data_IF_580201656191
#
_entry.id   IF_580201656191
#
_cell.length_a   1.000
_cell.length_b   1.000
_cell.length_c   1.000
_cell.angle_alpha   90.00
_cell.angle_beta   90.00
_cell.angle_gamma   90.00
#
_symmetry.space_group_name_H-M   'P 1'
#
loop_
_entity.id
_entity.type
_entity.pdbx_description
1 polymer ?
#
# COMPACT_ATOMS: atom_id res chain seq x y z
N UNK A 1 33.57 -38.83 2.51
CA UNK A 1 32.75 -37.17 2.43
C UNK A 1 33.85 -35.99 1.76
N UNK A 2 33.52 -35.52 0.77
CA UNK A 2 33.90 -34.43 0.14
C UNK A 2 34.13 -33.64 1.05
N UNK A 3 35.12 -32.85 1.26
CA UNK A 3 35.33 -31.69 2.01
C UNK A 3 34.65 -30.06 1.69
N UNK A 4 33.99 -30.19 0.81
CA UNK A 4 33.04 -29.27 0.50
C UNK A 4 31.97 -29.00 0.82
N UNK A 5 30.90 -30.52 1.51
CA UNK A 5 29.79 -30.33 2.40
C UNK A 5 30.23 -29.61 3.51
N UNK A 6 30.72 -29.52 4.31
CA UNK A 6 30.81 -28.90 5.46
C UNK A 6 30.66 -27.32 5.18
N UNK A 7 31.59 -27.10 3.98
CA UNK A 7 31.64 -25.21 3.78
C UNK A 7 30.07 -25.12 3.39
N UNK A 8 29.79 -25.75 2.80
CA UNK A 8 28.55 -25.49 1.65
C UNK A 8 27.18 -25.31 3.07
N UNK A 9 26.96 -26.30 4.22
CA UNK A 9 26.42 -25.93 5.16
C UNK A 9 26.79 -24.77 6.24
N UNK A 10 27.67 -24.34 6.38
CA UNK A 10 28.25 -23.26 7.16
C UNK A 10 27.86 -21.65 6.07
N UNK A 11 28.13 -22.32 5.07
CA UNK A 11 27.56 -20.54 4.23
C UNK A 11 26.46 -20.65 4.37
N UNK A 12 25.10 -21.90 4.57
CA UNK A 12 23.63 -21.91 4.38
C UNK A 12 23.09 -21.23 5.63
N UNK A 13 24.10 -21.56 6.59
CA UNK A 13 23.64 -21.39 8.07
C UNK A 13 24.02 -19.99 8.20
N UNK A 14 24.95 -19.22 7.69
CA UNK A 14 25.20 -17.69 7.48
C UNK A 14 24.52 -17.24 7.03
N UNK A 15 24.11 -17.25 5.93
CA UNK A 15 23.09 -16.82 4.66
C UNK A 15 21.64 -16.66 5.58
N UNK A 16 21.28 -17.71 6.56
CA UNK A 16 19.82 -17.96 6.97
C UNK A 16 19.86 -17.23 8.24
N UNK A 17 21.17 -16.68 9.20
CA UNK A 17 21.34 -16.38 9.93
C UNK A 17 21.47 -14.84 9.82
N UNK A 18 22.35 -14.21 8.48
CA UNK A 18 22.03 -12.90 8.15
C UNK A 18 21.01 -12.16 7.56
N UNK A 19 20.07 -12.99 7.08
CA UNK A 19 19.04 -12.55 6.41
C UNK A 19 18.29 -12.72 7.84
N UNK A 20 17.95 -13.14 8.47
CA UNK A 20 17.28 -12.99 9.64
C UNK A 20 17.44 -12.05 10.57
N UNK A 21 18.59 -11.45 11.05
CA UNK A 21 19.81 -10.39 11.49
C UNK A 21 19.09 -8.91 10.72
N UNK A 22 19.18 -9.02 9.56
CA UNK A 22 19.37 -7.88 8.69
C UNK A 22 17.58 -7.75 8.54
N UNK A 23 16.98 -8.34 8.34
CA UNK A 23 15.02 -8.42 8.36
C UNK A 23 14.39 -7.95 10.07
N UNK A 24 15.37 -8.33 10.65
CA UNK A 24 14.77 -8.33 12.11
C UNK A 24 15.10 -7.23 12.65
N UNK A 25 16.59 -6.72 12.38
CA UNK A 25 17.09 -5.42 12.57
C UNK A 25 16.01 -4.29 11.75
N UNK A 26 15.92 -4.56 10.73
CA UNK A 26 14.90 -3.03 9.56
C UNK A 26 13.73 -3.36 10.15
N UNK A 27 12.61 -4.66 10.69
CA UNK A 27 11.88 -4.86 11.29
C UNK A 27 11.84 -4.17 12.90
N UNK A 28 12.85 -4.33 13.76
CA UNK A 28 13.00 -3.15 14.74
C UNK A 28 13.12 -1.84 14.52
N UNK A 29 13.81 -1.26 13.57
CA UNK A 29 13.96 0.39 13.29
C UNK A 29 12.46 0.57 12.68
N UNK A 30 11.78 0.15 12.18
CA UNK A 30 10.46 0.03 11.43
C UNK A 30 9.46 0.73 12.37
N UNK A 31 9.49 -0.33 13.52
CA UNK A 31 8.76 -0.71 14.43
C UNK A 31 8.88 0.85 15.75
N UNK A 32 9.99 1.37 15.77
CA UNK A 32 10.83 2.79 16.65
C UNK A 32 9.88 3.32 16.26
N UNK A 33 9.42 3.84 14.86
CA UNK A 33 8.80 5.25 14.11
C UNK A 33 7.19 4.34 13.99
N UNK A 34 6.66 3.66 14.64
CA UNK A 34 5.33 3.43 14.86
C UNK A 34 4.74 4.66 16.06
N UNK A 35 4.49 5.30 15.80
CA UNK A 35 3.77 6.25 16.84
C UNK A 35 2.86 7.19 16.23
N UNK A 36 1.65 7.81 17.42
CA UNK A 36 1.03 8.62 16.41
C UNK A 36 1.48 9.74 16.22
N UNK A 37 0.95 10.55 15.38
CA UNK A 37 1.16 11.87 14.27
C UNK A 37 0.88 12.74 15.01
N UNK A 38 0.92 13.83 15.58
CA UNK A 38 -0.10 14.64 15.85
C UNK A 38 0.02 15.57 14.43
N UNK A 39 -1.66 16.39 13.98
CA UNK A 39 -2.32 17.11 12.92
C UNK A 39 -2.66 17.98 13.39
N UNK A 40 -2.03 19.22 13.25
CA UNK A 40 -2.36 21.00 13.83
C UNK A 40 -2.39 21.64 12.62
N UNK A 41 -2.75 21.70 11.55
CA UNK A 41 -3.27 22.30 10.88
C UNK A 41 -4.93 23.12 11.14
N UNK A 42 -5.31 24.26 11.18
CA UNK A 42 -6.65 24.41 10.97
C UNK A 42 -7.35 25.02 9.44
N UNK A 43 -6.10 25.10 8.76
CA UNK A 43 -6.33 25.65 7.51
C UNK A 43 -7.14 24.70 6.51
N UNK A 44 -8.18 25.49 5.88
CA UNK A 44 -9.32 25.12 5.06
C UNK A 44 -9.38 25.38 3.32
N UNK A 45 -8.00 24.65 2.76
CA UNK A 45 -7.06 25.33 1.22
C UNK A 45 -8.70 24.48 0.35
N UNK A 46 -8.60 24.69 -0.42
CA UNK A 46 -9.46 24.13 -1.76
C UNK A 46 -8.74 22.77 -2.00
N UNK A 47 -9.54 21.90 -1.98
CA UNK A 47 -9.35 20.28 -2.07
C UNK A 47 -10.35 19.79 -3.04
N UNK A 48 -9.59 18.95 -3.80
CA UNK A 48 -10.29 17.99 -5.09
C UNK A 48 -9.42 16.38 -4.48
N UNK A 49 -10.84 16.16 -4.40
CA UNK A 49 -10.58 14.56 -4.09
C UNK A 49 -10.58 13.86 -5.39
N UNK A 50 -9.42 12.90 -5.70
CA UNK A 50 -9.63 12.45 -7.04
C UNK A 50 -9.59 11.08 -6.99
N UNK A 51 -11.09 10.20 -8.11
CA UNK A 51 -11.03 8.75 -7.74
C UNK A 51 -10.92 8.43 -8.92
N UNK A 52 -10.09 7.24 -9.45
CA UNK A 52 -10.16 6.77 -10.55
C UNK A 52 -10.92 5.55 -10.36
N UNK A 53 -11.65 5.18 -11.09
CA UNK A 53 -13.25 4.13 -11.38
C UNK A 53 -12.73 3.50 -12.32
N UNK A 54 -13.33 1.83 -12.56
CA UNK A 54 -12.98 1.12 -13.71
C UNK A 54 -14.11 -0.29 -13.72
N UNK A 55 -15.00 -0.72 -13.75
CA UNK A 55 -15.93 -1.31 -13.50
C UNK A 55 -16.42 -1.89 -12.50
N UNK A 56 -16.63 -0.71 -11.33
CA UNK A 56 -16.75 -0.64 -10.03
C UNK A 56 -18.19 -0.13 -9.56
N UNK A 57 -19.51 -0.32 -10.67
CA UNK A 57 -20.68 -0.15 -10.14
C UNK A 57 -20.95 -0.42 -8.92
N UNK A 58 -20.93 -1.65 -8.26
CA UNK A 58 -21.19 -2.59 -7.17
C UNK A 58 -20.66 -1.68 -5.85
N UNK A 59 -19.84 -1.05 -6.15
CA UNK A 59 -19.06 0.19 -4.93
C UNK A 59 -18.86 1.89 -4.86
N UNK A 60 -19.12 2.06 -6.08
CA UNK A 60 -19.20 3.44 -6.57
C UNK A 60 -20.09 4.85 -5.60
N UNK A 61 -21.22 4.09 -5.96
CA UNK A 61 -22.32 4.72 -5.36
C UNK A 61 -22.20 4.98 -3.75
N UNK A 62 -21.82 3.92 -2.88
CA UNK A 62 -21.57 3.78 -1.74
C UNK A 62 -20.58 4.87 -1.26
N UNK A 63 -19.33 4.72 -2.31
CA UNK A 63 -17.73 5.82 -2.01
C UNK A 63 -18.53 7.37 -2.06
N UNK A 64 -18.88 7.71 -3.26
CA UNK A 64 -19.59 8.84 -3.61
C UNK A 64 -20.86 9.49 -2.76
N UNK A 65 -21.44 8.40 -1.97
CA UNK A 65 -22.25 8.78 -0.50
C UNK A 65 -21.27 9.38 0.27
N UNK A 66 -20.21 8.99 0.70
CA UNK A 66 -19.45 9.06 1.81
C UNK A 66 -18.90 10.43 1.87
N UNK A 67 -17.98 10.36 0.39
CA UNK A 67 -17.11 11.39 -0.49
C UNK A 67 -18.51 12.97 -0.19
N UNK A 68 -19.82 12.46 -0.61
CA UNK A 68 -20.55 13.96 -0.56
C UNK A 68 -20.81 14.37 0.75
N UNK A 69 -20.60 13.41 1.82
CA UNK A 69 -21.11 13.90 3.25
C UNK A 69 -19.50 14.29 4.31
N UNK A 70 -18.26 14.74 3.53
CA UNK A 70 -17.41 14.79 4.46
C UNK A 70 -17.75 16.40 5.18
N UNK A 71 -17.21 15.91 6.28
CA UNK A 71 -17.02 17.73 7.47
C UNK A 71 -15.79 18.02 6.97
N UNK A 72 -16.18 18.90 5.61
CA UNK A 72 -15.13 20.12 5.29
C UNK A 72 -16.33 21.11 4.27
N UNK A 73 -15.81 22.00 4.49
CA UNK A 73 -16.90 23.29 3.57
C UNK A 73 -16.81 22.66 2.08
N UNK A 74 -18.15 22.81 1.99
CA UNK A 74 -18.80 22.68 0.36
C UNK A 74 -18.10 23.33 -0.42
N UNK A 75 -18.30 24.70 0.10
CA UNK A 75 -17.35 24.96 -1.58
C UNK A 75 -15.90 25.08 -1.62
N UNK A 76 -15.10 24.00 -1.50
CA UNK A 76 -13.77 24.24 -0.74
C UNK A 76 -13.69 22.76 -1.35
N UNK A 77 -14.76 21.90 -1.49
CA UNK A 77 -14.24 20.63 -1.77
C UNK A 77 -14.96 20.19 -3.05
N UNK A 78 -14.42 19.81 -4.13
CA UNK A 78 -14.48 19.26 -5.27
C UNK A 78 -14.28 17.91 -5.28
N UNK A 79 -15.00 17.14 -6.03
CA UNK A 79 -14.93 15.21 -6.27
C UNK A 79 -14.66 14.92 -7.74
N UNK A 80 -13.58 14.59 -8.26
CA UNK A 80 -13.54 14.25 -9.55
C UNK A 80 -13.21 12.53 -9.59
N UNK A 81 -14.49 12.06 -10.14
CA UNK A 81 -14.17 10.96 -10.42
C UNK A 81 -13.51 10.39 -11.73
N UNK A 82 -12.98 9.96 -12.21
CA UNK A 82 -12.12 9.56 -13.92
C UNK A 82 -12.86 8.01 -14.24
N UNK A 83 -13.51 8.09 -15.18
CA UNK A 83 -13.88 6.72 -15.39
C UNK A 83 -12.75 5.91 -16.74
N UNK A 84 -12.20 5.03 -16.31
CA UNK A 84 -10.98 4.51 -17.35
C UNK A 84 -11.52 3.41 -17.57
N UNK A 85 -12.99 3.66 -18.75
CA UNK A 85 -13.50 3.07 -19.90
C UNK A 85 -13.79 1.76 -19.20
N UNK A 86 -14.68 1.66 -18.29
CA UNK A 86 -16.13 1.06 -17.68
C UNK A 86 -17.39 0.79 -18.69
N UNK A 87 -17.03 -0.65 -18.53
CA UNK A 87 -18.06 -1.67 -19.45
C UNK A 87 -19.38 -2.20 -18.67
N UNK A 88 -19.53 -1.95 -17.30
CA UNK A 88 -20.44 -1.89 -16.77
C UNK A 88 -21.02 -0.48 -16.59
N UNK A 89 -22.21 -0.36 -15.29
CA UNK A 89 -22.99 0.74 -14.95
C UNK A 89 -22.15 1.96 -14.03
N UNK A 90 -20.95 1.56 -13.91
CA UNK A 90 -20.27 3.13 -13.23
C UNK A 90 -20.36 4.23 -13.37
N UNK A 91 -20.25 4.56 -14.61
CA UNK A 91 -20.27 6.28 -15.31
C UNK A 91 -21.90 6.60 -14.79
N UNK A 92 -23.08 5.32 -15.30
CA UNK A 92 -23.83 6.28 -15.09
C UNK A 92 -24.09 6.49 -13.46
N UNK A 93 -24.11 5.51 -12.43
CA UNK A 93 -23.78 5.89 -11.51
C UNK A 93 -23.51 7.16 -10.73
N UNK A 94 -22.02 7.36 -11.40
CA UNK A 94 -21.35 8.96 -11.20
C UNK A 94 -21.98 9.65 -11.96
N UNK A 95 -22.60 9.68 -13.19
CA UNK A 95 -23.59 10.90 -13.92
C UNK A 95 -24.88 11.25 -13.08
N UNK A 96 -25.67 10.05 -12.45
CA UNK A 96 -26.76 10.44 -11.53
C UNK A 96 -26.21 11.45 -10.50
N UNK A 97 -25.06 10.94 -9.55
CA UNK A 97 -24.61 11.73 -8.53
C UNK A 97 -24.35 12.93 -9.08
N UNK A 98 -23.54 13.45 -10.79
CA UNK A 98 -23.24 15.05 -11.14
C UNK A 98 -24.49 15.10 -10.76
N UNK A 99 -25.41 14.93 -11.11
CA UNK A 99 -26.83 16.03 -11.23
C UNK A 99 -27.43 16.31 -10.15
N UNK A 100 -27.35 15.46 -8.64
CA UNK A 100 -27.66 15.90 -7.92
C UNK A 100 -26.70 16.76 -6.84
N UNK A 101 -25.43 16.69 -7.22
CA UNK A 101 -24.61 17.44 -6.29
C UNK A 101 -23.45 18.35 -7.43
N UNK A 102 -23.22 19.38 -7.60
CA UNK A 102 -22.25 20.38 -8.38
C UNK A 102 -20.92 20.42 -8.18
N UNK A 103 -20.38 19.55 -7.14
CA UNK A 103 -19.04 19.60 -6.61
C UNK A 103 -18.90 17.94 -7.46
N UNK A 104 -19.38 17.02 -7.86
CA UNK A 104 -19.20 16.03 -8.13
C UNK A 104 -18.74 16.04 -9.79
N UNK A 105 -18.10 15.66 -10.37
CA UNK A 105 -17.67 15.75 -11.92
C UNK A 105 -16.80 14.65 -12.82
N UNK A 106 -17.68 13.98 -13.88
CA UNK A 106 -17.43 12.87 -14.07
C UNK A 106 -16.45 12.94 -15.28
N UNK A 107 -15.30 12.22 -14.95
CA UNK A 107 -14.12 12.76 -17.08
C UNK A 107 -14.29 11.05 -17.52
N UNK A 108 -13.65 11.04 -18.68
CA UNK A 108 -14.10 9.79 -19.07
C UNK A 108 -12.09 9.76 -19.73
N UNK A 109 -11.34 8.46 -19.29
CA UNK A 109 -10.58 8.70 -20.24
C UNK A 109 -10.36 8.46 -21.69
N UNK A 110 -11.84 7.96 -22.19
CA UNK A 110 -11.55 7.76 -23.39
C UNK A 110 -12.06 8.62 -24.47
N UNK A 111 -12.82 9.32 -23.85
CA UNK A 111 -13.30 11.12 -24.30
C UNK A 111 -12.50 11.91 -24.76
N UNK A 112 -11.61 11.94 -23.40
CA UNK A 112 -10.30 13.25 -23.08
C UNK A 112 -8.61 12.88 -23.84
N UNK A 113 -8.85 11.68 -23.48
CA UNK A 113 -7.47 10.78 -24.44
C UNK A 113 -7.37 9.93 -25.26
N UNK A 114 -8.57 9.46 -25.88
CA UNK A 114 -8.86 8.61 -27.17
C UNK A 114 -8.81 6.97 -26.74
N UNK A 115 -8.27 6.76 -25.67
CA UNK A 115 -8.31 5.33 -24.95
C UNK A 115 -8.47 5.51 -23.77
N UNK A 116 -8.71 3.87 -23.21
CA UNK A 116 -8.66 4.13 -21.42
C UNK A 116 -7.37 3.33 -21.01
N UNK A 117 -7.33 3.94 -20.59
CA UNK A 117 -5.45 4.26 -19.65
C UNK A 117 -5.12 3.19 -18.52
N UNK A 118 -4.33 3.47 -17.60
CA UNK A 118 -4.22 2.92 -16.26
C UNK A 118 -4.44 3.71 -15.26
N UNK A 119 -4.61 3.35 -14.47
CA UNK A 119 -4.81 4.24 -13.09
C UNK A 119 -4.35 5.19 -13.06
N UNK A 120 -2.82 5.49 -13.29
CA UNK A 120 -2.25 6.25 -13.27
C UNK A 120 -2.29 7.61 -14.07
N UNK A 121 -3.26 7.28 -15.76
CA UNK A 121 -3.53 7.81 -16.24
C UNK A 121 -4.73 8.59 -16.05
N UNK A 122 -5.23 7.84 -15.56
CA UNK A 122 -6.70 8.40 -14.91
C UNK A 122 -6.60 9.61 -14.11
N UNK A 123 -5.46 9.26 -12.94
CA UNK A 123 -5.23 10.28 -11.98
C UNK A 123 -4.81 11.74 -12.86
N UNK A 124 -3.95 11.34 -13.33
CA UNK A 124 -3.22 12.08 -14.32
C UNK A 124 -4.26 13.27 -14.53
N UNK A 125 -5.34 13.13 -15.37
CA UNK A 125 -6.38 13.21 -15.95
C UNK A 125 -6.82 14.24 -14.77
N UNK A 126 -7.58 13.58 -13.80
CA UNK A 126 -7.88 14.12 -12.49
C UNK A 126 -6.83 15.04 -12.08
N UNK A 127 -5.87 14.87 -12.11
CA UNK A 127 -5.27 16.25 -10.96
C UNK A 127 -5.19 17.54 -11.94
N UNK A 128 -5.17 17.28 -13.71
CA UNK A 128 -5.07 18.14 -14.64
C UNK A 128 -5.95 19.12 -14.59
N UNK A 129 -7.45 18.47 -14.08
CA UNK A 129 -9.11 18.97 -14.33
C UNK A 129 -8.48 19.65 -12.59
N UNK A 130 -8.38 19.14 -11.83
CA UNK A 130 -8.43 19.20 -9.97
C UNK A 130 -8.02 21.02 -9.78
N UNK A 131 -8.92 22.27 -9.04
CA UNK A 131 -8.71 23.31 -8.85
C UNK A 131 -8.31 23.65 -7.47
N UNK A 132 -8.21 22.24 -6.50
CA UNK A 132 -7.75 21.76 -5.39
C UNK A 132 -6.33 22.35 -4.97
N UNK A 133 -6.07 23.03 -4.51
CA UNK A 133 -4.87 23.48 -3.63
C UNK A 133 -4.14 22.07 -3.52
N UNK A 134 -4.53 20.91 -2.42
CA UNK A 134 -4.27 19.51 -2.02
C UNK A 134 -5.23 18.47 -2.93
N UNK A 135 -4.73 17.86 -3.25
CA UNK A 135 -5.24 16.61 -3.70
C UNK A 135 -5.42 15.56 -3.11
N UNK A 136 -6.83 15.18 -2.52
CA UNK A 136 -6.59 13.21 -1.93
C UNK A 136 -7.29 12.76 -3.03
N UNK A 137 -6.29 11.86 -2.74
CA UNK A 137 -6.74 10.37 -3.73
C UNK A 137 -7.46 9.13 -2.90
N UNK A 138 -8.57 8.61 -3.14
CA UNK A 138 -9.11 7.42 -3.03
C UNK A 138 -9.23 6.52 -4.11
N UNK A 139 -9.68 5.23 -3.50
CA UNK A 139 -9.84 4.10 -4.60
C UNK A 139 -11.41 4.31 -4.82
N UNK A 140 -12.02 3.90 -5.58
CA UNK A 140 -14.14 3.05 -6.02
C UNK A 140 -14.69 2.51 -4.81
N UNK A 141 -13.58 1.60 -4.27
CA UNK A 141 -13.85 0.81 -3.37
C UNK A 141 -13.91 0.71 -2.15
N UNK A 142 -13.37 2.22 -1.75
CA UNK A 142 -13.44 2.72 -0.75
C UNK A 142 -14.33 3.19 0.06
N UNK A 143 -14.55 3.12 0.97
CA UNK A 143 -15.56 3.85 2.39
C UNK A 143 -14.86 4.80 3.03
N UNK A 144 -15.02 6.02 2.87
CA UNK A 144 -13.77 7.28 4.00
C UNK A 144 -14.81 7.70 4.73
N UNK A 145 -14.60 7.52 6.13
CA UNK A 145 -14.88 8.43 7.59
C UNK A 145 -15.56 9.73 6.85
N UNK A 146 -16.56 10.59 7.63
CA UNK A 146 -17.01 11.82 7.38
C UNK A 146 -15.64 13.05 7.90
N UNK A 147 -15.19 12.66 8.52
CA UNK A 147 -13.31 13.24 9.00
C UNK A 147 -12.16 13.27 7.70
N UNK A 148 -12.31 12.35 7.27
CA UNK A 148 -11.13 11.72 6.36
C UNK A 148 -10.61 12.86 5.80
N UNK A 149 -11.31 13.66 5.01
CA UNK A 149 -10.69 15.36 4.43
C UNK A 149 -9.91 16.61 5.37
N UNK A 150 -10.65 16.65 6.48
CA UNK A 150 -10.15 17.57 7.35
C UNK A 150 -9.08 17.07 8.08
N UNK A 151 -8.98 15.75 8.40
CA UNK A 151 -8.04 14.79 9.27
C UNK A 151 -6.68 14.85 8.69
N UNK A 152 -7.31 14.55 6.75
CA UNK A 152 -6.15 14.34 5.55
C UNK A 152 -5.24 15.96 5.81
N UNK A 153 -6.17 17.08 5.28
CA UNK A 153 -5.71 18.66 5.23
C UNK A 153 -4.93 18.89 6.50
N UNK A 154 -5.76 18.44 7.93
CA UNK A 154 -4.68 19.07 8.69
C UNK A 154 -2.99 18.91 9.16
N UNK A 155 -2.87 17.36 8.18
CA UNK A 155 -1.13 17.47 8.00
C UNK A 155 -0.34 17.60 7.11
N UNK A 156 -1.10 18.78 6.16
CA UNK A 156 -0.41 19.59 5.80
C UNK A 156 0.36 20.76 6.33
N UNK A 157 1.28 20.73 7.29
CA UNK A 157 2.14 21.61 8.17
C UNK A 157 2.36 22.36 7.02
N UNK A 158 3.42 23.85 6.87
CA UNK A 158 4.45 24.08 6.14
C UNK A 158 5.83 22.86 6.17
N UNK A 159 5.82 23.09 4.76
CA UNK A 159 6.88 22.19 4.37
C UNK A 159 6.69 20.85 4.20
N UNK A 160 5.38 20.27 4.26
CA UNK A 160 4.75 18.77 3.82
C UNK A 160 3.84 18.97 2.88
N UNK A 161 4.46 18.30 1.63
CA UNK A 161 3.91 17.84 0.30
C UNK A 161 3.29 16.70 0.09
N UNK A 162 3.65 16.01 0.93
CA UNK A 162 2.67 14.88 0.84
C UNK A 162 2.39 13.79 1.93
N UNK A 163 1.02 13.38 2.28
CA UNK A 163 0.74 12.98 3.66
C UNK A 163 -0.09 11.18 2.76
N UNK A 164 0.53 10.57 4.18
CA UNK A 164 -0.01 8.91 3.66
C UNK A 164 -1.11 9.28 4.95
N UNK A 165 -2.39 8.37 4.37
CA UNK A 165 -3.63 7.61 5.71
C UNK A 165 -3.19 6.63 5.88
N UNK A 166 -4.01 6.14 6.78
CA UNK A 166 -3.90 4.60 7.24
C UNK A 166 -5.34 4.11 6.45
N UNK A 167 -5.18 3.15 5.54
CA UNK A 167 -6.28 2.38 5.28
C UNK A 167 -6.30 0.96 6.12
N UNK A 168 -7.58 0.59 5.79
CA UNK A 168 -7.55 -1.21 6.43
C UNK A 168 -8.37 -1.86 6.01
N UNK A 169 -8.13 -3.04 5.75
CA UNK A 169 -8.99 -4.27 5.30
C UNK A 169 -10.19 -4.55 5.99
N UNK A 170 -11.35 -4.28 5.21
CA UNK A 170 -12.27 -5.04 6.28
C UNK A 170 -14.00 -4.35 6.01
N UNK A 171 -14.64 -4.91 6.92
CA UNK A 171 -16.11 -4.03 6.92
C UNK A 171 -16.53 -4.09 8.35
N UNK A 172 -17.31 -2.97 8.85
CA UNK A 172 -17.42 -2.77 10.78
C UNK A 172 -17.85 -3.93 11.63
N UNK A 173 -18.57 -5.15 10.23
CA UNK A 173 -18.68 -5.70 11.46
C UNK A 173 -17.85 -7.08 11.40
N UNK A 174 -16.51 -6.66 11.00
CA UNK A 174 -15.02 -7.41 11.59
C UNK A 174 -15.03 -8.73 10.69
N UNK A 175 -13.77 -9.51 10.53
CA UNK A 175 -13.46 -10.84 9.66
C UNK A 175 -14.14 -12.18 10.14
N UNK A 176 -14.79 -12.60 9.33
CA UNK A 176 -15.83 -13.86 9.50
C UNK A 176 -14.64 -15.17 9.06
N UNK A 177 -13.87 -15.04 8.34
CA UNK A 177 -12.92 -16.20 8.06
C UNK A 177 -11.64 -16.50 8.09
N UNK A 178 -10.92 -17.35 8.16
CA UNK A 178 -9.10 -17.33 8.40
C UNK A 178 -8.52 -16.13 7.45
N UNK A 179 -8.87 -16.63 6.29
CA UNK A 179 -8.29 -15.65 4.89
C UNK A 179 -9.28 -14.26 5.00
N UNK A 180 -9.80 -13.47 5.86
CA UNK A 180 -10.16 -12.19 6.20
C UNK A 180 -9.24 -11.75 7.14
N UNK A 181 -8.86 -12.93 8.52
CA UNK A 181 -7.90 -12.18 9.47
C UNK A 181 -6.59 -11.86 9.31
N UNK A 182 -6.12 -13.59 8.40
CA UNK A 182 -5.10 -13.12 7.83
C UNK A 182 -4.62 -11.59 6.82
N UNK A 183 -5.69 -11.40 6.34
CA UNK A 183 -4.99 -10.42 4.95
C UNK A 183 -5.40 -9.33 5.77
N UNK A 184 -6.45 -9.06 7.00
CA UNK A 184 -6.56 -7.54 7.54
C UNK A 184 -5.18 -7.37 8.42
N UNK A 185 -4.47 -8.76 9.00
CA UNK A 185 -3.25 -8.76 9.79
C UNK A 185 -2.07 -8.35 9.17
N UNK A 186 -2.19 -9.22 8.06
CA UNK A 186 -0.59 -8.87 6.94
C UNK A 186 -1.03 -7.27 6.05
N UNK A 187 -2.15 -6.85 6.37
CA UNK A 187 -2.09 -5.35 5.94
C UNK A 187 -2.13 -4.44 6.80
N UNK A 188 -1.87 -4.53 8.01
CA UNK A 188 -1.99 -3.50 9.52
C UNK A 188 -0.47 -3.92 9.43
N UNK A 189 0.31 -4.82 9.43
CA UNK A 189 1.71 -4.91 9.15
C UNK A 189 2.58 -3.88 8.42
N UNK A 190 1.69 -4.33 6.90
CA UNK A 190 2.19 -3.09 5.94
C UNK A 190 2.08 -1.62 6.23
N UNK A 191 0.94 -1.04 6.64
CA UNK A 191 0.65 -0.09 7.18
C UNK A 191 1.29 0.59 8.34
N UNK A 192 2.12 -0.30 9.10
CA UNK A 192 2.76 -0.48 10.47
C UNK A 192 4.01 0.36 9.76
N UNK A 193 5.03 -0.45 8.64
CA UNK A 193 5.98 -0.20 7.83
C UNK A 193 6.04 0.95 7.56
N UNK A 194 4.79 1.33 7.15
CA UNK A 194 4.37 2.63 6.08
C UNK A 194 5.09 3.67 6.96
N UNK A 195 4.24 3.84 8.18
CA UNK A 195 3.94 4.83 9.31
C UNK A 195 5.35 4.69 9.81
N UNK A 196 6.14 3.86 10.40
CA UNK A 196 7.27 3.72 10.63
C UNK A 196 8.33 4.12 9.93
N UNK A 197 8.07 4.29 8.55
CA UNK A 197 9.54 4.32 7.52
C UNK A 197 9.02 6.04 7.37
N UNK A 198 7.92 6.72 7.19
CA UNK A 198 7.75 8.04 7.47
C UNK A 198 8.04 8.89 8.60
N UNK A 199 7.81 8.25 9.68
CA UNK A 199 8.29 8.91 11.05
C UNK A 199 10.24 8.66 11.27
N UNK A 200 11.03 8.17 10.00
CA UNK A 200 12.40 7.96 10.20
C UNK A 200 13.15 8.78 9.08
N UNK A 201 11.91 9.93 8.62
CA UNK A 201 12.13 10.65 7.11
C UNK A 201 13.25 9.62 6.13
N UNK A 202 12.06 8.50 6.07
CA UNK A 202 12.27 7.68 5.10
C UNK A 202 11.21 6.81 4.24
N UNK A 203 10.64 7.27 4.05
CA UNK A 203 9.44 6.90 3.27
C UNK A 203 9.19 5.36 2.09
N UNK A 204 8.76 4.52 2.91
CA UNK A 204 9.13 3.51 1.86
C UNK A 204 8.12 3.15 0.71
N UNK A 205 6.70 3.62 1.16
CA UNK A 205 5.54 3.64 0.52
C UNK A 205 4.01 4.14 1.04
N UNK A 206 3.12 3.92 0.09
CA UNK A 206 1.65 4.69 0.74
C UNK A 206 0.99 3.62 0.37
N UNK A 207 -0.42 3.79 0.73
CA UNK A 207 -1.57 3.00 0.73
C UNK A 207 -2.41 4.50 -0.76
N UNK A 208 -2.72 4.11 -2.27
CA UNK A 208 -3.48 4.67 -2.43
C UNK A 208 -4.99 4.85 -2.32
N UNK A 209 -5.05 3.98 -1.38
CA UNK A 209 -6.82 4.06 -0.89
C UNK A 209 -6.76 5.43 0.24
N UNK A 210 -5.70 6.32 0.58
CA UNK A 210 -5.50 7.26 1.38
C UNK A 210 -4.61 7.82 1.35
N UNK A 211 -4.39 9.12 0.24
CA UNK A 211 -3.16 9.32 0.19
C UNK A 211 -3.88 10.93 -0.39
N UNK A 212 -2.73 12.17 0.04
CA UNK A 212 -2.69 13.42 -0.56
C UNK A 212 -1.47 13.83 -0.53
N UNK A 213 -1.59 15.18 -1.86
CA UNK A 213 -0.46 15.75 -1.57
C UNK A 213 -0.99 17.09 -2.55
N UNK A 214 0.30 18.46 -2.37
CA UNK A 214 -0.03 19.24 -3.04
C UNK A 214 0.06 19.19 -4.18
N UNK A 215 -1.09 19.85 -5.30
CA UNK A 215 -0.89 19.36 -6.44
C UNK A 215 -0.03 20.13 -7.14
N UNK A 216 0.99 21.45 -6.90
CA UNK A 216 2.41 22.09 -6.75
C UNK A 216 3.37 20.65 -6.96
N UNK A 217 3.55 19.74 -5.96
CA UNK A 217 4.40 18.81 -5.85
C UNK A 217 3.71 17.46 -6.55
N UNK A 218 3.14 17.18 -6.84
CA UNK A 218 2.93 16.46 -8.05
C UNK A 218 3.32 16.55 -9.73
N UNK A 219 3.12 18.22 -9.53
CA UNK A 219 3.54 19.09 -11.12
C UNK A 219 4.88 18.72 -10.80
N UNK A 220 5.90 19.45 -10.03
CA UNK A 220 7.34 19.41 -9.79
C UNK A 220 7.91 18.28 -9.86
N UNK A 221 7.18 16.71 -9.77
CA UNK A 221 8.55 15.30 -9.99
C UNK A 221 7.86 15.31 -11.07
N UNK A 222 6.93 15.85 -12.00
CA UNK A 222 6.23 15.69 -13.64
C UNK A 222 5.05 14.34 -12.94
N UNK A 223 4.60 14.37 -11.91
CA UNK A 223 3.59 13.05 -11.83
C UNK A 223 4.08 12.36 -12.13
N UNK A 224 3.27 11.52 -13.01
CA UNK A 224 3.42 9.82 -13.63
C UNK A 224 4.28 9.38 -14.24
N UNK A 225 4.80 10.21 -15.29
CA UNK A 225 5.47 10.47 -16.17
C UNK A 225 7.06 9.58 -16.14
N UNK A 226 7.42 9.77 -15.48
CA UNK A 226 8.86 8.91 -14.81
C UNK A 226 8.66 7.82 -14.74
N UNK A 227 7.17 6.93 -14.25
CA UNK A 227 6.96 5.73 -14.12
C UNK A 227 5.58 5.22 -14.79
N UNK A 228 5.46 5.91 -16.37
CA UNK A 228 4.18 5.51 -16.69
C UNK A 228 4.33 4.21 -17.23
N UNK A 229 5.21 3.60 -17.41
CA UNK A 229 5.54 2.26 -18.10
C UNK A 229 5.21 1.10 -16.95
N UNK A 230 4.86 1.44 -15.64
CA UNK A 230 4.59 0.47 -14.92
C UNK A 230 3.12 0.47 -14.55
N UNK A 231 2.47 -1.07 -14.20
CA UNK A 231 0.98 -1.09 -14.24
C UNK A 231 0.31 -0.53 -12.77
N UNK A 232 1.36 -0.41 -12.37
CA UNK A 232 0.91 -0.33 -10.33
C UNK A 232 1.58 0.47 -9.89
N UNK A 233 1.51 0.87 -8.72
CA UNK A 233 2.37 1.80 -7.69
C UNK A 233 2.39 3.62 -7.79
N UNK A 234 0.98 3.58 -8.61
CA UNK A 234 0.62 5.36 -8.29
C UNK A 234 1.31 5.76 -6.69
N UNK A 235 0.58 5.43 -5.97
CA UNK A 235 1.29 5.23 -4.05
C UNK A 235 2.71 5.23 -3.93
N UNK A 236 3.46 4.16 -4.02
CA UNK A 236 4.64 3.57 -3.60
C UNK A 236 5.37 4.63 -4.33
N UNK A 237 5.14 4.56 -5.93
CA UNK A 237 6.29 5.18 -6.37
C UNK A 237 5.97 6.97 -6.84
N UNK A 238 4.99 7.93 -6.47
CA UNK A 238 4.87 8.52 -6.11
C UNK A 238 5.59 9.43 -5.06
N UNK A 239 5.31 8.44 -3.56
CA UNK A 239 6.00 8.58 -2.97
C UNK A 239 7.57 8.82 -3.06
N UNK A 240 8.02 7.67 -3.95
CA UNK A 240 9.69 7.40 -4.31
C UNK A 240 10.48 9.27 -5.07
N UNK A 241 8.91 9.09 -5.41
CA UNK A 241 9.35 10.40 -6.66
C UNK A 241 9.85 11.74 -5.78
N UNK A 242 8.67 11.51 -4.84
CA UNK A 242 8.65 13.14 -4.39
C UNK A 242 9.79 13.38 -2.94
N UNK A 243 10.37 11.92 -2.27
CA UNK A 243 10.92 11.89 -1.76
C UNK A 243 12.36 12.19 -2.30
N UNK A 244 12.79 11.93 -3.22
CA UNK A 244 13.93 11.32 -4.42
C UNK A 244 14.35 12.90 -5.11
N UNK A 245 13.18 13.52 -5.47
CA UNK A 245 13.49 14.87 -6.63
C UNK A 245 12.55 15.70 -6.19
N UNK A 246 12.72 16.35 -4.58
CA UNK A 246 12.17 17.58 -3.49
C UNK A 246 12.75 17.49 -2.67
N UNK A 247 12.66 18.72 -2.03
CA UNK A 247 12.92 18.62 -0.51
C UNK A 247 11.61 18.65 0.62
N UNK A 248 10.13 18.51 -0.20
CA UNK A 248 8.93 18.35 0.69
C UNK A 248 8.94 17.49 1.17
N UNK A 249 8.68 16.94 2.86
CA UNK A 249 8.45 16.55 4.13
C UNK A 249 7.25 15.81 3.49
N UNK A 250 6.96 14.42 3.68
CA UNK A 250 6.08 13.36 3.56
C UNK A 250 5.79 12.94 5.35
N UNK A 251 4.64 13.18 5.04
CA UNK A 251 3.75 12.89 6.54
C UNK A 251 2.90 11.86 6.22
N UNK A 252 2.21 11.49 7.46
CA UNK A 252 1.54 10.20 7.82
C UNK A 252 0.67 10.62 8.80
N UNK A 253 -1.30 10.53 8.81
CA UNK A 253 -2.25 10.17 9.59
C UNK A 253 -2.58 9.19 10.47
N UNK A 254 -2.37 9.34 11.46
CA UNK A 254 -2.63 8.20 12.43
C UNK A 254 -4.08 8.37 13.31
N UNK A 255 -4.79 9.85 12.71
CA UNK A 255 -6.13 10.03 13.23
C UNK A 255 -7.42 9.46 13.20
N UNK A 256 -8.02 8.36 14.25
CA UNK A 256 -8.95 7.65 13.20
C UNK A 256 -10.11 8.30 13.15
N UNK A 257 -10.44 9.32 12.31
CA UNK A 257 -11.22 10.11 11.78
C UNK A 257 -10.98 9.56 10.14
N UNK A 258 -9.67 9.63 9.83
CA UNK A 258 -8.47 9.18 8.37
C UNK A 258 -8.66 7.88 8.45
N UNK A 259 -9.33 7.07 8.89
CA UNK A 259 -9.11 5.54 8.80
C UNK A 259 -10.36 5.23 7.53
N UNK A 260 -9.49 4.82 6.76
CA UNK A 260 -10.30 4.31 5.09
C UNK A 260 -10.28 2.86 5.56
N UNK A 261 -11.76 1.83 5.21
CA UNK A 261 -12.04 0.99 4.79
C UNK A 261 -12.21 0.80 3.15
N UNK A 262 -11.73 -0.57 2.99
CA UNK A 262 -11.88 -1.02 1.75
C UNK A 262 -11.93 -2.77 1.78
N UNK A 263 -12.95 -3.18 1.03
CA UNK A 263 -13.35 -4.69 1.10
C UNK A 263 -11.87 -5.64 0.82
N UNK A 264 -12.31 -7.18 1.40
CA UNK A 264 -11.45 -7.69 1.47
C UNK A 264 -11.28 -8.39 0.37
N UNK A 265 -10.25 -9.30 -0.45
CA UNK A 265 -9.97 -9.96 -1.50
C UNK A 265 -11.05 -10.70 -1.65
N UNK A 266 -11.68 -11.49 -2.77
CA UNK A 266 -13.11 -12.30 -2.91
C UNK A 266 -12.44 -13.94 -2.51
N UNK A 267 -11.11 -14.45 -2.42
CA UNK A 267 -10.43 -15.43 -2.78
C UNK A 267 -8.97 -15.05 -2.28
N UNK A 268 -8.57 -16.35 -1.93
CA UNK A 268 -7.05 -16.52 -1.72
C UNK A 268 -6.30 -16.07 -2.78
N UNK A 269 -6.79 -16.72 -4.20
CA UNK A 269 -6.97 -16.14 -5.60
C UNK A 269 -6.26 -15.32 -5.60
N UNK A 270 -7.73 -14.37 -5.32
CA UNK A 270 -7.89 -12.92 -5.43
C UNK A 270 -6.62 -12.31 -4.56
N UNK A 271 -6.27 -12.46 -3.59
CA UNK A 271 -5.21 -11.53 -2.81
C UNK A 271 -3.98 -12.38 -3.09
N UNK A 272 -3.21 -13.17 -3.83
CA UNK A 272 -2.39 -13.73 -4.27
C UNK A 272 -1.75 -12.74 -5.40
N UNK A 273 -2.84 -12.62 -6.19
CA UNK A 273 -2.98 -11.61 -7.52
C UNK A 273 -2.49 -10.39 -7.18
N UNK A 274 -3.04 -10.08 -6.50
CA UNK A 274 -3.25 -8.60 -5.45
C UNK A 274 -1.53 -8.43 -4.94
N UNK A 275 -1.26 -9.19 -4.12
CA UNK A 275 0.14 -9.28 -3.80
C UNK A 275 0.98 -9.51 -5.02
N UNK A 276 1.10 -10.63 -6.16
CA UNK A 276 1.98 -10.47 -6.76
C UNK A 276 2.25 -9.26 -8.05
N UNK A 277 0.97 -8.35 -7.71
CA UNK A 277 0.97 -7.41 -8.64
C UNK A 277 1.31 -6.28 -8.13
N UNK A 278 2.02 -6.27 -6.80
CA UNK A 278 2.93 -5.00 -5.96
C UNK A 278 3.39 -5.84 -5.57
N UNK A 279 4.32 -6.80 -5.39
CA UNK A 279 5.54 -7.63 -5.84
C UNK A 279 6.32 -7.18 -6.95
N UNK A 280 5.37 -7.06 -7.77
CA UNK A 280 6.18 -6.86 -9.07
C UNK A 280 6.91 -5.74 -9.53
N UNK A 281 6.74 -4.80 -8.77
CA UNK A 281 7.57 -3.12 -8.37
C UNK A 281 8.63 -3.62 -7.58
N UNK A 282 8.58 -4.59 -6.92
CA UNK A 282 10.17 -4.80 -6.29
C UNK A 282 11.71 -4.27 -7.12
N UNK A 283 11.62 -4.56 -8.48
CA UNK A 283 12.87 -4.63 -8.82
C UNK A 283 13.14 -2.86 -9.47
N UNK A 284 11.95 -2.38 -9.41
CA UNK A 284 12.17 -0.74 -9.31
C UNK A 284 13.17 0.09 -7.82
N UNK A 285 12.65 -0.89 -7.18
CA UNK A 285 12.93 -0.21 -5.91
C UNK A 285 14.41 -0.27 -5.60
N UNK A 286 15.32 -1.17 -6.95
CA UNK A 286 16.92 -1.30 -6.59
C UNK A 286 17.27 -0.16 -7.16
N UNK A 287 16.77 0.84 -7.77
CA UNK A 287 17.00 2.33 -8.46
C UNK A 287 16.70 3.00 -7.64
N UNK A 288 15.61 2.92 -6.97
CA UNK A 288 14.66 4.16 -6.16
C UNK A 288 14.91 4.23 -4.51
N UNK A 289 15.27 3.06 -4.05
CA UNK A 289 15.59 2.84 -2.93
C UNK A 289 16.06 1.75 -2.27
N UNK A 290 17.78 1.78 -2.89
CA UNK A 290 18.43 0.24 -2.41
C UNK A 290 18.18 -0.13 -1.08
N UNK A 291 17.56 0.53 0.11
CA UNK A 291 17.52 0.31 1.51
C UNK A 291 16.22 -0.85 1.69
N UNK A 292 15.26 0.03 0.99
CA UNK A 292 14.27 -0.66 1.06
C UNK A 292 14.21 -1.93 0.12
N UNK A 293 14.45 -1.68 -0.70
CA UNK A 293 14.90 -3.27 -1.57
C UNK A 293 15.71 -4.57 -0.71
N UNK A 294 16.91 -3.86 -0.27
CA UNK A 294 17.97 -4.58 0.85
C UNK A 294 16.76 -5.25 1.98
N UNK A 295 16.05 -4.27 2.56
CA UNK A 295 14.76 -5.00 3.55
C UNK A 295 14.08 -5.88 2.65
N UNK A 296 13.68 -5.81 1.57
CA UNK A 296 12.77 -7.06 0.82
C UNK A 296 13.39 -8.42 0.26
N UNK A 297 15.09 -8.12 0.47
CA UNK A 297 15.81 -8.95 -0.20
C UNK A 297 15.29 -10.04 0.83
N UNK A 298 15.96 -9.68 2.31
CA UNK A 298 16.02 -10.04 3.80
C UNK A 298 14.99 -11.17 4.05
N UNK A 299 13.88 -10.06 3.58
CA UNK A 299 12.59 -10.67 4.13
C UNK A 299 12.58 -11.81 3.35
N UNK A 300 12.43 -11.34 1.96
CA UNK A 300 12.34 -12.87 1.14
C UNK A 300 13.30 -14.09 1.90
N UNK A 301 14.76 -14.01 1.85
CA UNK A 301 15.49 -14.99 1.80
C UNK A 301 15.53 -15.31 3.44
N UNK A 302 14.65 -14.99 4.44
CA UNK A 302 14.73 -15.61 6.20
C UNK A 302 13.52 -16.05 5.60
N UNK A 303 12.46 -16.06 5.05
CA UNK A 303 11.03 -16.56 4.79
C UNK A 303 11.59 -18.03 3.55
N UNK A 304 12.26 -17.70 2.98
CA UNK A 304 12.94 -18.88 2.24
C UNK A 304 13.55 -19.88 3.28
N UNK A 305 14.03 -19.41 3.60
CA UNK A 305 15.35 -20.17 4.65
C UNK A 305 14.62 -21.27 5.20
N UNK A 306 13.43 -20.57 5.92
CA UNK A 306 11.65 -20.68 6.61
C UNK A 306 10.95 -22.12 6.28
N UNK A 307 11.16 -22.06 5.06
CA UNK A 307 10.11 -22.48 4.08
C UNK A 307 10.97 -24.14 3.71
N UNK A 308 12.33 -23.66 3.37
CA UNK A 308 13.42 -24.96 2.95
C UNK A 308 13.68 -25.60 4.18
N UNK A 309 13.90 -24.97 5.19
CA UNK A 309 14.36 -25.18 6.16
C UNK A 309 14.61 -26.81 7.00
N UNK A 310 12.87 -27.61 6.92
CA UNK A 310 12.44 -28.73 7.19
C UNK A 310 13.38 -29.63 6.23
N UNK A 311 13.37 -29.27 4.94
CA UNK A 311 14.14 -30.01 3.95
C UNK A 311 15.61 -29.92 4.29
N UNK A 312 16.28 -28.52 4.22
CA UNK A 312 17.61 -28.39 4.42
C UNK A 312 18.24 -29.09 5.87
N UNK A 313 17.87 -28.83 7.01
CA UNK A 313 17.69 -29.54 8.12
C UNK A 313 17.98 -31.59 8.08
N UNK A 314 16.80 -31.75 7.31
CA UNK A 314 16.90 -33.22 6.71
C UNK A 314 18.04 -33.91 5.88
N UNK A 315 18.37 -32.89 5.18
CA UNK A 315 20.03 -33.24 4.30
C UNK A 315 20.97 -32.85 4.98
N UNK A 316 21.03 -32.16 6.80
CA UNK A 316 22.43 -31.93 7.03
C UNK A 316 23.23 -30.52 6.39
N UNK A 317 22.19 -29.63 5.85
CA UNK A 317 22.62 -28.65 5.00
C UNK A 317 22.54 -27.71 5.90
N UNK A 318 21.35 -27.58 6.83
CA UNK A 318 21.53 -26.47 8.13
C UNK A 318 21.20 -27.29 9.33
N UNK A 319 22.08 -26.73 10.56
CA UNK A 319 21.38 -26.79 11.69
C UNK A 319 20.00 -26.56 12.42
N UNK A 320 19.55 -26.92 13.17
CA UNK A 320 18.16 -27.06 13.35
C UNK A 320 18.23 -25.72 14.50
N UNK A 321 19.26 -25.36 15.22
CA UNK A 321 19.00 -24.40 16.15
C UNK A 321 19.71 -23.09 15.35
N UNK A 322 19.85 -23.23 14.45
CA UNK A 322 20.01 -21.58 13.58
C UNK A 322 19.03 -21.50 12.47
N UNK A 323 18.54 -22.48 12.55
CA UNK A 323 17.22 -22.39 11.60
C UNK A 323 15.85 -22.19 12.53
N UNK A 324 15.84 -22.04 14.05
CA UNK A 324 14.99 -22.27 14.91
C UNK A 324 14.93 -20.82 15.59
N UNK A 325 16.47 -20.13 15.46
CA UNK A 325 16.84 -18.75 16.00
C UNK A 325 16.52 -17.81 15.32
N UNK A 326 16.91 -17.84 13.64
CA UNK A 326 15.71 -17.43 12.81
C UNK A 326 14.35 -17.00 12.88
N UNK A 327 14.01 -18.03 13.03
CA UNK A 327 12.52 -18.30 13.09
C UNK A 327 11.77 -17.47 14.18
N UNK A 328 12.36 -17.53 15.62
CA UNK A 328 12.30 -16.97 16.64
C UNK A 328 12.68 -15.42 16.54
N UNK A 329 13.70 -14.93 15.72
CA UNK A 329 14.03 -13.74 15.97
C UNK A 329 12.91 -12.86 14.99
N UNK A 330 12.89 -13.31 13.67
CA UNK A 330 11.94 -12.69 12.63
C UNK A 330 10.35 -12.55 13.57
N UNK A 331 9.78 -13.78 14.10
CA UNK A 331 8.25 -13.96 14.75
C UNK A 331 8.28 -12.90 15.77
N UNK A 332 9.50 -12.79 16.96
CA UNK A 332 9.78 -11.97 18.09
C UNK A 332 9.53 -10.54 17.15
N UNK A 333 10.48 -9.76 15.80
CA UNK A 333 9.99 -8.78 15.72
C UNK A 333 8.85 -8.24 14.83
N UNK A 334 8.15 -9.18 13.73
CA UNK A 334 6.83 -8.80 13.50
C UNK A 334 6.08 -9.03 14.80
N UNK A 335 6.27 -9.75 15.49
CA UNK A 335 4.98 -9.65 17.07
C UNK A 335 4.64 -8.07 17.19
N UNK A 336 6.35 -7.80 17.71
CA UNK A 336 6.61 -6.05 18.08
C UNK A 336 6.00 -5.34 17.17
N UNK A 337 6.44 -5.57 16.29
CA UNK A 337 5.97 -4.07 15.04
C UNK A 337 4.05 -4.44 14.73
N UNK A 338 3.76 -5.61 14.55
CA UNK A 338 2.13 -5.94 14.65
C UNK A 338 0.81 -5.14 15.40
N UNK A 339 1.83 -5.73 16.78
CA UNK A 339 1.39 -5.18 18.13
C UNK A 339 1.66 -3.51 18.49
N UNK A 340 2.45 -3.00 18.12
CA UNK A 340 2.49 -1.46 18.31
C UNK A 340 1.36 -1.07 17.22
N UNK A 341 1.45 -1.32 15.95
CA UNK A 341 0.83 -0.70 14.80
C UNK A 341 -0.60 -0.72 14.77
N UNK A 342 -0.98 -2.20 15.47
CA UNK A 342 -2.55 -2.45 16.18
C UNK A 342 -2.71 -1.40 17.52
N UNK A 343 -1.77 -0.94 18.44
CA UNK A 343 -2.39 0.01 19.48
C UNK A 343 -2.42 1.10 18.78
N UNK A 344 -1.40 1.80 17.73
CA UNK A 344 -1.70 2.79 17.24
C UNK A 344 -2.81 3.22 16.28
N UNK A 345 -3.31 2.20 15.71
CA UNK A 345 -4.36 2.01 14.17
C UNK A 345 -5.85 1.29 15.41
N UNK A 346 -5.66 1.20 16.63
CA UNK A 346 -7.07 0.63 17.28
C UNK A 346 -7.44 -0.56 16.77
N UNK A 347 -6.48 -1.80 16.35
CA UNK A 347 -6.88 -2.52 15.58
C UNK A 347 -6.14 -3.78 16.40
N UNK A 348 -6.33 -3.57 17.95
CA UNK A 348 -5.64 -4.89 18.67
C UNK A 348 -6.78 -6.40 18.63
N UNK A 349 -7.79 -6.00 18.36
CA UNK A 349 -8.69 -7.44 17.91
C UNK A 349 -8.39 -8.34 16.56
N UNK A 350 -7.30 -7.83 15.93
CA UNK A 350 -6.67 -8.47 15.17
C UNK A 350 -5.37 -9.63 15.25
N UNK A 351 -4.99 -9.31 16.36
CA UNK A 351 -3.20 -9.73 17.16
C UNK A 351 -3.85 -11.29 17.55
N UNK A 352 -5.37 -11.50 18.00
CA UNK A 352 -5.60 -13.14 18.28
C UNK A 352 -5.25 -14.21 17.18
N UNK A 353 -5.18 -13.42 15.55
CA UNK A 353 -5.03 -14.11 14.40
C UNK A 353 -3.35 -14.27 14.12
N UNK A 354 -2.92 -13.76 15.19
CA UNK A 354 -0.60 -13.53 14.87
C UNK A 354 -0.60 -15.05 14.63
N UNK A 355 -1.18 -16.07 15.48
CA UNK A 355 -0.20 -17.46 15.64
C UNK A 355 -0.27 -18.13 13.86
N UNK A 356 -1.91 -18.18 13.72
CA UNK A 356 -1.77 -18.77 12.51
C UNK A 356 -1.33 -17.80 11.54
N UNK A 357 -1.19 -16.15 11.52
CA UNK A 357 -0.51 -15.49 10.32
C UNK A 357 1.05 -15.68 9.89
N UNK A 358 1.58 -16.18 11.22
CA UNK A 358 2.74 -16.15 11.74
C UNK A 358 3.72 -17.59 10.94
N UNK A 359 2.48 -18.57 10.97
CA UNK A 359 2.40 -19.98 9.90
C UNK A 359 2.63 -19.73 8.64
N UNK A 360 1.61 -18.93 7.88
CA UNK A 360 1.29 -19.02 6.55
C UNK A 360 2.12 -18.20 5.77
N UNK A 361 2.68 -17.13 6.81
CA UNK A 361 3.33 -15.95 6.02
C UNK A 361 4.30 -15.87 5.35
N UNK A 362 5.44 -17.26 5.79
CA UNK A 362 6.46 -17.73 5.23
C UNK A 362 6.42 -18.26 3.78
N UNK A 363 5.20 -18.93 3.75
CA UNK A 363 4.78 -19.58 2.43
C UNK A 363 4.15 -18.16 1.65
N UNK A 364 3.27 -17.22 1.89
CA UNK A 364 2.71 -16.25 1.25
C UNK A 364 3.59 -15.27 0.83
N UNK A 365 5.03 -14.94 1.41
CA UNK A 365 6.03 -14.68 1.08
C UNK A 365 6.87 -14.76 0.07
N UNK A 366 7.24 -15.97 0.39
CA UNK A 366 7.76 -16.85 -0.69
C UNK A 366 7.11 -16.90 -2.07
N UNK A 367 6.28 -17.39 -2.39
CA UNK A 367 5.22 -17.59 -3.52
C UNK A 367 4.71 -16.31 -4.28
N UNK A 368 4.33 -15.22 -3.55
CA UNK A 368 4.26 -13.63 -3.83
C UNK A 368 5.62 -13.46 -4.59
N UNK A 369 6.86 -13.23 -3.63
CA UNK A 369 8.08 -13.17 -4.20
C UNK A 369 8.16 -13.92 -5.07
N UNK A 370 8.62 -14.87 -5.61
CA UNK A 370 8.22 -16.19 -6.58
C UNK A 370 7.86 -15.04 -7.95
N UNK A 371 6.57 -15.32 -7.72
CA UNK A 371 5.24 -15.22 -9.11
C UNK A 371 5.78 -13.55 -9.38
N UNK A 372 5.84 -12.34 -8.15
CA UNK A 372 6.41 -11.16 -8.67
C UNK A 372 7.24 -10.92 -9.61
N UNK A 373 8.44 -11.83 -9.20
CA UNK A 373 9.65 -12.06 -9.80
C UNK A 373 9.58 -12.22 -11.72
N UNK A 374 8.45 -13.56 -11.52
CA UNK A 374 8.61 -13.56 -12.78
C UNK A 374 7.43 -12.62 -13.87
N UNK A 375 6.89 -11.66 -13.12
CA UNK A 375 6.35 -10.44 -13.48
C UNK A 375 5.47 -10.39 -14.42
N UNK A 376 4.83 -11.91 -14.48
CA UNK A 376 3.39 -11.89 -15.33
C UNK A 376 1.83 -12.00 -14.43
N UNK A 377 1.15 -10.76 -14.72
CA UNK A 377 -0.26 -10.98 -13.54
C UNK A 377 -1.01 -10.32 -14.90
N UNK A 378 -2.56 -10.52 -14.07
CA UNK A 378 -3.82 -10.03 -14.81
C UNK A 378 -4.32 -8.96 -14.13
N UNK A 379 -4.40 -8.25 -14.47
CA UNK A 379 -5.54 -6.95 -14.00
C UNK A 379 -6.76 -6.21 -14.79
N UNK A 380 -7.52 -5.75 -14.07
CA UNK A 380 -8.65 -5.17 -14.64
C UNK A 380 -9.20 -6.14 -16.34
N UNK A 381 -8.49 -7.52 -16.56
CA UNK A 381 -9.01 -8.07 -17.63
C UNK A 381 -8.08 -7.90 -18.60
N UNK A 382 -6.58 -6.95 -18.46
CA UNK A 382 -5.65 -7.09 -19.08
C UNK A 382 -4.28 -7.52 -18.46
N UNK A 383 -3.27 -8.09 -19.19
CA UNK A 383 -2.34 -9.11 -19.22
C UNK A 383 -0.93 -8.44 -18.88
N UNK A 384 -0.28 -8.40 -17.87
CA UNK A 384 0.59 -7.58 -17.65
C UNK A 384 1.93 -8.26 -17.95
N UNK A 385 3.49 -7.76 -18.27
CA UNK A 385 4.54 -8.73 -18.44
C UNK A 385 5.78 -7.60 -17.94
N UNK A 386 6.23 -8.15 -16.43
CA UNK A 386 7.26 -7.31 -15.84
C UNK A 386 6.50 -5.91 -15.48
N UNK A 387 5.55 -6.26 -14.98
CA UNK A 387 4.34 -4.50 -14.50
C UNK A 387 4.51 -3.91 -15.49
N UNK A 388 5.39 -3.75 -16.62
CA UNK A 388 5.12 -2.97 -17.77
C UNK A 388 3.47 -3.08 -18.20
N UNK A 389 3.11 -1.89 -18.53
CA UNK A 389 2.00 -1.72 -19.83
C UNK A 389 2.64 -1.89 -21.11
N UNK A 390 1.61 -2.67 -21.78
CA UNK A 390 2.17 -2.92 -23.34
C UNK A 390 1.12 -2.47 -23.94
#
# INVERSE_FOLDING_TARGET
MTPAAPLLAYGLDAVALLSAVGYSAGIAWLTRGIRPQPTAGEETPRVSVVVAARDEEAHIGAALARLRTQDYPAERLEIIVVDDGSLDQTANVVSAACHEDPRVLLLSTEAELGRSGAKKAALTLGVGRANGEIILTTDADCLVPPGWVSAMVAAFAPGVGLVCGFSQVGHPGGASSFRQRYESLDFLGLMGCMLGSVDHGRPMGASGQSLGYRRDVFLEVGGYERVRDRASGDDVLLVQLVRRHTAWHIAFVTAPEAHVIHPWANSWRALLRQRTRWASNAPAQWRLDRRFFGLMVAAYAVNLALVLGPLTVALGAIDLGFLAAAGAAKTVAEWRLLRRAATVFGRRDLLAGFPAWALVQPFHVVVVGLLGCLGVFTWKGRRHRWGRQR
#
